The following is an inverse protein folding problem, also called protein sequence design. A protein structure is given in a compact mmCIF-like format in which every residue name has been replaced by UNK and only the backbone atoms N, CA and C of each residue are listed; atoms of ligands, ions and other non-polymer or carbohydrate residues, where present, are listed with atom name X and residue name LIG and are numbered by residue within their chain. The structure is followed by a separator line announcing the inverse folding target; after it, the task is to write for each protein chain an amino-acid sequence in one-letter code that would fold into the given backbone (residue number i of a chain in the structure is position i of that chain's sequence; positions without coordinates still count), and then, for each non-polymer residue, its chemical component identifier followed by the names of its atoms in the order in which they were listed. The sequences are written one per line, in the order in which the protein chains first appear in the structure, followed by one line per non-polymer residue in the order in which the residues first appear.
data_IF_223202039573
#
_entry.id   IF_223202039573
#
_cell.length_a   1.000
_cell.length_b   1.000
_cell.length_c   1.000
_cell.angle_alpha   90.00
_cell.angle_beta   90.00
_cell.angle_gamma   90.00
#
_symmetry.space_group_name_H-M   'P 1'
#
loop_
_entity.id
_entity.type
_entity.pdbx_description
1 polymer ?
#
# COMPACT_ATOMS: atom_id res chain seq x y z
N UNK A 1 -23.27 -3.81 -10.54
CA UNK A 1 -22.42 -3.51 -9.34
C UNK A 1 -20.91 -4.82 -9.83
N UNK A 2 -20.16 -3.72 -10.09
CA UNK A 2 -18.82 -4.95 -10.10
C UNK A 2 -16.99 -3.96 -9.30
N UNK A 3 -17.83 -3.96 -8.43
CA UNK A 3 -16.85 -3.31 -7.87
C UNK A 3 -15.63 -4.13 -7.21
N UNK A 4 -14.55 -4.31 -8.51
CA UNK A 4 -13.59 -5.71 -8.64
C UNK A 4 -12.28 -4.98 -7.89
N UNK A 5 -12.42 -5.09 -6.36
CA UNK A 5 -11.60 -4.53 -5.16
C UNK A 5 -10.28 -5.36 -5.37
N UNK A 6 -9.31 -4.72 -6.00
CA UNK A 6 -7.79 -4.83 -6.34
C UNK A 6 -7.72 -5.06 -4.61
N UNK A 7 -6.27 -6.09 -4.39
CA UNK A 7 -5.91 -6.39 -3.17
C UNK A 7 -4.38 -5.59 -3.29
N UNK A 8 -4.34 -4.63 -2.55
CA UNK A 8 -3.06 -3.33 -2.15
C UNK A 8 -2.49 -3.53 -0.70
N UNK A 9 -0.78 -3.77 -1.21
CA UNK A 9 -0.16 -3.39 -0.02
C UNK A 9 0.60 -1.71 0.10
N UNK A 10 0.87 -1.51 1.29
CA UNK A 10 1.78 -0.19 1.19
C UNK A 10 2.87 -0.60 1.54
N UNK A 11 4.03 -0.03 0.87
CA UNK A 11 5.41 -0.23 0.63
C UNK A 11 6.25 1.04 1.35
N UNK A 12 7.21 1.37 2.21
CA UNK A 12 7.83 2.85 2.25
C UNK A 12 8.70 2.87 0.95
N UNK A 13 8.44 4.16 0.60
CA UNK A 13 8.59 4.34 -0.78
C UNK A 13 10.48 5.34 -0.17
N UNK A 14 10.05 6.55 0.21
CA UNK A 14 10.94 7.53 0.42
C UNK A 14 10.49 8.10 1.39
N UNK A 15 11.80 8.74 2.60
CA UNK A 15 11.54 10.32 3.39
C UNK A 15 11.79 11.22 2.22
N UNK A 16 10.41 12.35 2.05
CA UNK A 16 10.72 13.81 1.17
C UNK A 16 10.52 14.62 2.58
N UNK A 17 10.89 15.70 1.64
CA UNK A 17 10.18 16.97 2.78
C UNK A 17 9.04 17.73 2.14
N UNK A 18 7.91 18.25 2.37
CA UNK A 18 6.88 18.77 1.99
C UNK A 18 6.26 20.06 2.63
N UNK A 19 6.07 21.12 2.06
CA UNK A 19 6.05 22.29 3.12
C UNK A 19 6.78 22.63 4.03
N UNK A 20 8.15 22.16 3.85
CA UNK A 20 9.31 22.09 5.57
C UNK A 20 8.65 21.33 6.56
N UNK A 21 7.64 20.60 6.46
CA UNK A 21 7.64 19.11 7.07
C UNK A 21 8.38 17.34 6.38
N UNK A 22 8.35 16.86 7.31
CA UNK A 22 9.08 15.71 7.04
C UNK A 22 7.78 14.88 6.81
N UNK A 23 8.02 14.36 5.54
CA UNK A 23 6.62 13.56 4.91
C UNK A 23 7.13 12.25 4.57
N UNK A 24 6.46 11.26 4.81
CA UNK A 24 6.73 9.85 4.42
C UNK A 24 6.00 9.04 3.36
N UNK A 25 6.86 9.14 1.52
CA UNK A 25 5.83 8.42 0.74
C UNK A 25 5.70 7.53 0.98
N UNK A 26 4.72 6.95 0.86
CA UNK A 26 3.96 5.18 0.61
C UNK A 26 3.44 4.56 -0.73
N UNK A 27 4.07 3.73 -1.08
CA UNK A 27 3.40 3.39 -2.56
C UNK A 27 2.44 2.28 -2.01
N UNK A 28 1.54 2.14 -3.15
CA UNK A 28 0.42 1.21 -3.26
C UNK A 28 0.75 0.73 -4.25
N UNK A 29 0.88 -0.50 -4.03
CA UNK A 29 1.24 -1.60 -4.97
C UNK A 29 -0.04 -2.99 -4.87
N UNK A 30 -0.23 -2.85 -6.26
CA UNK A 30 -1.36 -3.89 -6.27
C UNK A 30 -1.02 -5.54 -6.02
N UNK A 31 -1.51 -6.10 -5.50
CA UNK A 31 -1.32 -8.19 -5.50
C UNK A 31 -1.94 -8.78 -5.23
N UNK A 32 -2.20 -9.84 -5.90
CA UNK A 32 -2.82 -11.49 -5.92
C UNK A 32 -3.01 -12.02 -4.53
N UNK A 33 -4.01 -12.51 -4.45
CA UNK A 33 -4.18 -12.95 -3.17
C UNK A 33 -3.34 -14.43 -3.54
N UNK A 34 -2.67 -15.57 -2.76
CA UNK A 34 -2.15 -16.65 -2.68
C UNK A 34 -3.16 -17.44 -2.12
N UNK A 35 -2.94 -19.00 -1.54
CA UNK A 35 -3.27 -19.56 -0.21
C UNK A 35 -3.18 -18.96 0.55
N UNK A 36 -4.37 -19.08 1.33
CA UNK A 36 -4.23 -18.95 3.15
C UNK A 36 -4.32 -20.14 3.78
N UNK A 37 -3.66 -19.95 4.88
CA UNK A 37 -3.08 -21.58 5.95
C UNK A 37 -2.71 -20.87 7.18
N UNK A 38 -2.47 -21.58 8.07
CA UNK A 38 -2.18 -21.37 9.04
C UNK A 38 -2.47 -19.76 9.96
N UNK A 39 -3.21 -19.07 9.56
CA UNK A 39 -3.43 -17.33 9.57
C UNK A 39 -2.46 -16.77 8.49
N UNK A 40 -1.74 -17.53 7.98
CA UNK A 40 -1.08 -16.40 6.99
C UNK A 40 -1.60 -16.54 5.40
N UNK A 41 -1.71 -15.66 4.48
CA UNK A 41 -2.11 -15.36 3.21
C UNK A 41 -0.87 -15.47 2.13
N UNK A 42 -0.32 -16.06 1.44
CA UNK A 42 0.35 -15.72 0.43
C UNK A 42 0.07 -14.24 -0.20
N UNK A 43 0.72 -13.81 -0.86
CA UNK A 43 0.62 -12.38 -1.16
C UNK A 43 1.53 -12.68 -3.04
N UNK A 44 0.85 -12.64 -3.87
CA UNK A 44 1.85 -12.52 -4.96
C UNK A 44 2.23 -11.27 -5.57
N UNK A 45 3.48 -11.14 -5.56
CA UNK A 45 3.98 -9.94 -5.88
C UNK A 45 4.17 -9.44 -7.29
N UNK A 46 4.31 -8.51 -7.93
CA UNK A 46 4.51 -8.23 -9.18
C UNK A 46 6.08 -8.40 -9.33
N UNK A 47 6.63 -9.32 -10.64
CA UNK A 47 7.80 -10.07 -10.72
C UNK A 47 9.02 -8.26 -10.94
N UNK A 48 8.43 -7.40 -11.15
CA UNK A 48 9.50 -6.22 -10.82
C UNK A 48 9.42 -5.60 -9.51
N UNK A 49 8.63 -6.60 -8.66
CA UNK A 49 8.97 -6.00 -6.94
C UNK A 49 10.33 -6.35 -6.33
N UNK A 50 11.44 -5.41 -6.18
CA UNK A 50 12.25 -5.82 -5.06
C UNK A 50 11.47 -6.33 -3.29
N UNK A 51 11.11 -7.30 -2.80
CA UNK A 51 10.52 -7.98 -1.70
C UNK A 51 11.86 -8.04 -0.78
N UNK A 52 12.86 -7.94 -1.04
CA UNK A 52 14.01 -7.98 -0.29
C UNK A 52 14.51 -6.43 0.04
N UNK A 53 14.29 -5.34 -0.40
CA UNK A 53 14.57 -3.99 0.11
C UNK A 53 13.25 -3.91 -0.03
N UNK A 54 11.93 -3.87 0.39
CA UNK A 54 10.96 -3.56 0.55
C UNK A 54 10.79 -3.48 2.00
N UNK A 55 10.04 -2.09 2.33
CA UNK A 55 9.81 -2.28 3.78
C UNK A 55 7.92 -2.08 3.74
N UNK A 56 7.46 -3.52 4.36
CA UNK A 56 6.16 -3.28 3.76
C UNK A 56 4.87 -2.68 5.56
N UNK A 57 4.09 -2.28 4.89
CA UNK A 57 3.70 -1.76 6.45
C UNK A 57 2.13 -2.45 6.87
N UNK A 58 2.55 -2.96 7.58
CA UNK A 58 2.00 -4.35 8.70
C UNK A 58 0.86 -3.56 9.58
N UNK A 59 1.25 -2.35 10.07
CA UNK A 59 0.61 -1.26 10.92
C UNK A 59 -0.01 -0.47 10.16
N UNK A 60 -1.52 0.05 10.35
CA UNK A 60 -1.78 1.41 9.58
C UNK A 60 -1.91 1.55 8.52
N UNK A 61 -1.91 -0.04 7.93
CA UNK A 61 -2.49 -0.02 6.60
C UNK A 61 -3.99 0.48 5.91
N UNK A 62 -4.57 0.51 6.73
CA UNK A 62 -6.21 1.20 6.91
C UNK A 62 -5.80 2.39 6.95
N UNK A 63 -5.12 2.94 7.38
CA UNK A 63 -5.37 4.56 8.32
C UNK A 63 -4.52 5.44 6.59
N UNK A 64 -3.57 4.76 6.20
CA UNK A 64 -3.13 5.12 4.32
C UNK A 64 -4.07 5.04 3.08
N UNK A 65 -4.96 3.77 3.83
CA UNK A 65 -5.66 3.24 2.50
C UNK A 65 -6.83 4.83 2.36
N UNK A 66 -7.16 4.57 3.55
CA UNK A 66 -8.60 5.88 4.09
C UNK A 66 -7.93 7.51 3.89
N UNK A 67 -6.38 7.81 3.81
CA UNK A 67 -6.08 8.64 3.70
C UNK A 67 -5.84 8.93 2.07
N UNK A 68 -5.26 7.94 1.57
CA UNK A 68 -5.06 8.03 0.36
C UNK A 68 -6.59 8.25 -0.63
N UNK A 69 -7.60 7.93 -0.05
CA UNK A 69 -9.32 7.86 -0.52
C UNK A 69 -9.79 9.26 -0.67
N UNK A 70 -9.41 9.66 0.45
CA UNK A 70 -9.97 10.94 0.80
C UNK A 70 -9.33 11.89 0.26
N UNK A 71 -7.93 11.74 0.68
CA UNK A 71 -6.92 12.70 -0.71
C UNK A 71 -7.39 13.08 -1.74
N UNK A 72 -7.94 12.18 -2.39
CA UNK A 72 -8.58 12.09 -3.86
C UNK A 72 -9.91 12.84 -3.92
N UNK A 73 -10.47 13.19 -2.87
CA UNK A 73 -12.07 13.86 -2.75
C UNK A 73 -11.82 15.66 -2.92
N UNK A 74 -10.58 16.31 -1.77
CA UNK A 74 -10.24 17.43 -1.78
C UNK A 74 -9.91 17.85 -3.13
N UNK A 75 -10.44 17.93 -4.37
CA UNK A 75 -10.13 18.54 -5.31
C UNK A 75 -12.00 19.47 -5.70
N UNK A 76 -12.03 20.52 -4.76
CA UNK A 76 -13.05 22.02 -4.91
C UNK A 76 -12.72 22.78 -3.97
#
# INVERSE_FOLDING_TARGET
MSGSGGLYIFVFEKNKEENGRPFTEYRMVEVYKGVTDGGYTEVILPEDFDSKAALVVIKGAYNLLSAMKNAGEMSC
#
